data_IF_559308922745
#
_entry.id   IF_559308922745
#
_cell.length_a   1.000
_cell.length_b   1.000
_cell.length_c   1.000
_cell.angle_alpha   90.00
_cell.angle_beta   90.00
_cell.angle_gamma   90.00
#
_symmetry.space_group_name_H-M   'P 1'
#
loop_
_entity.id
_entity.type
_entity.pdbx_description
1 polymer ?
#
# COMPACT_ATOMS: atom_id res chain seq x y z
N UNK A 1 -1.10 -10.85 -0.59
CA UNK A 1 -2.46 -9.55 -0.55
C UNK A 1 -3.23 -9.43 -1.91
N UNK A 2 -2.92 -10.50 -3.03
CA UNK A 2 -4.17 -10.51 -4.03
C UNK A 2 -5.19 -10.33 -4.10
N UNK A 3 -5.91 -10.87 -2.94
CA UNK A 3 -7.25 -10.94 -2.35
C UNK A 3 -7.73 -9.87 -1.46
N UNK A 4 -6.65 -8.83 -1.00
CA UNK A 4 -7.33 -7.93 -0.48
C UNK A 4 -7.42 -7.08 -1.24
N UNK A 5 -8.76 -5.87 -0.42
CA UNK A 5 -9.52 -4.74 -1.64
C UNK A 5 -8.13 -3.73 -1.70
N UNK A 6 -8.30 -2.70 -2.95
CA UNK A 6 -7.11 -1.82 -2.96
C UNK A 6 -7.31 -0.81 -1.46
N UNK A 7 -8.50 -0.54 -0.78
CA UNK A 7 -8.68 0.05 -0.01
C UNK A 7 -8.12 -0.31 1.29
N UNK A 8 -7.98 -1.46 1.89
CA UNK A 8 -7.69 -2.15 2.90
C UNK A 8 -5.89 -2.37 2.50
N UNK A 9 -5.90 -2.70 1.50
CA UNK A 9 -4.20 -2.70 1.43
C UNK A 9 -3.37 -1.38 1.66
N UNK A 10 -3.77 0.07 1.21
CA UNK A 10 -3.53 1.28 1.31
C UNK A 10 -3.72 1.17 2.96
N UNK A 11 -4.83 1.04 3.67
CA UNK A 11 -5.24 1.21 5.19
C UNK A 11 -4.05 0.32 5.81
N UNK A 12 -3.30 -1.09 5.64
CA UNK A 12 -2.89 -1.84 5.97
C UNK A 12 -1.34 -1.45 6.15
N UNK A 13 -0.77 -0.66 4.68
CA UNK A 13 0.22 0.13 5.09
C UNK A 13 0.24 1.44 5.49
N UNK A 14 -0.41 1.69 5.59
CA UNK A 14 -0.67 2.98 6.63
C UNK A 14 -0.64 2.87 7.77
N UNK A 15 -0.84 1.89 8.29
CA UNK A 15 -1.02 1.02 9.51
C UNK A 15 0.14 0.64 9.97
N UNK A 16 0.91 0.26 9.28
CA UNK A 16 1.75 -1.10 9.16
C UNK A 16 3.27 0.26 9.33
N UNK A 17 2.76 1.36 9.28
CA UNK A 17 4.59 2.15 8.90
C UNK A 17 3.86 3.13 10.11
N UNK A 18 2.13 3.23 10.80
CA UNK A 18 2.38 3.77 11.85
C UNK A 18 2.48 3.70 13.35
N UNK A 19 2.60 1.90 13.03
CA UNK A 19 2.95 0.93 14.08
C UNK A 19 4.22 0.67 14.01
N UNK A 20 5.39 1.32 12.93
CA UNK A 20 6.33 0.88 12.92
C UNK A 20 7.15 -1.13 12.78
N UNK A 21 5.83 -1.17 12.07
CA UNK A 21 6.11 -2.78 11.90
C UNK A 21 7.22 -3.10 11.33
N UNK A 22 7.87 -4.25 11.13
CA UNK A 22 9.29 -5.16 10.63
C UNK A 22 9.23 -4.26 8.74
N UNK A 23 10.42 -3.75 8.68
CA UNK A 23 10.80 -3.32 7.33
C UNK A 23 10.06 -4.36 6.34
N UNK A 24 10.47 -5.49 6.64
CA UNK A 24 10.38 -6.57 5.26
C UNK A 24 9.01 -6.58 5.08
N UNK A 25 7.72 -6.26 6.17
CA UNK A 25 6.61 -6.70 5.78
C UNK A 25 6.06 -5.68 5.16
N UNK A 26 6.26 -3.89 5.34
CA UNK A 26 5.86 -2.93 4.84
C UNK A 26 6.51 -2.75 3.51
N UNK A 27 7.82 -3.44 3.27
CA UNK A 27 8.26 -3.62 1.82
C UNK A 27 7.26 -4.51 0.97
N UNK A 28 6.39 -5.53 1.56
CA UNK A 28 5.83 -6.62 0.92
C UNK A 28 4.50 -5.75 0.42
N UNK A 29 4.37 -4.84 1.39
CA UNK A 29 2.99 -3.98 1.21
C UNK A 29 3.22 -3.22 0.03
N UNK A 30 4.45 -2.57 0.02
CA UNK A 30 4.83 -1.69 -0.98
C UNK A 30 4.92 -2.29 -2.47
N UNK A 31 5.08 -3.52 -2.61
CA UNK A 31 5.56 -4.13 -3.90
C UNK A 31 3.97 -4.44 -4.20
N UNK A 32 3.47 -4.72 -3.04
CA UNK A 32 1.90 -5.03 -3.88
C UNK A 32 1.42 -3.77 -4.35
N UNK A 33 1.55 -2.69 -3.70
CA UNK A 33 0.85 -1.36 -3.96
C UNK A 33 1.54 -1.00 -5.51
N UNK A 34 2.73 -1.35 -5.56
CA UNK A 34 3.31 -0.84 -6.93
C UNK A 34 3.25 -1.73 -8.56
N UNK A 35 2.87 -3.13 -7.47
CA UNK A 35 2.44 -4.16 -8.70
C UNK A 35 0.67 -3.42 -9.29
N UNK A 36 -0.10 -3.45 -8.39
CA UNK A 36 -1.35 -2.37 -8.79
C UNK A 36 -1.55 -1.09 -9.45
N UNK A 37 -0.46 -0.54 -9.40
CA UNK A 37 -0.79 0.69 -10.07
C UNK A 37 -1.34 1.59 -9.01
N UNK A 38 -1.27 1.45 -7.37
CA UNK A 38 -2.19 2.49 -6.76
C UNK A 38 -1.09 3.45 -6.32
N UNK A 39 -0.03 3.68 -6.61
CA UNK A 39 0.84 4.96 -6.02
C UNK A 39 0.52 5.84 -6.78
N UNK A 40 -0.49 6.46 -7.79
CA UNK A 40 -0.61 7.72 -8.63
C UNK A 40 -1.98 7.53 -9.12
N UNK A 41 -2.66 7.99 -8.20
CA UNK A 41 -4.30 8.17 -9.08
C UNK A 41 -5.04 10.01 -8.54
N UNK A 42 -4.51 10.23 -7.04
CA UNK A 42 -4.78 11.50 -6.63
C UNK A 42 -3.83 12.51 -6.97
N UNK A 43 -3.34 12.52 -8.40
CA UNK A 43 -2.94 14.12 -8.63
C UNK A 43 -2.81 13.95 -10.57
N UNK A 44 -3.72 13.88 -10.99
CA UNK A 44 -4.07 13.77 -12.53
C UNK A 44 -5.52 14.58 -12.59
N UNK A 45 -5.91 15.51 -11.97
CA UNK A 45 -6.90 16.64 -12.57
C UNK A 45 -6.54 17.68 -12.67
N UNK A 46 -6.19 18.02 -13.63
CA UNK A 46 -6.11 19.84 -13.61
C UNK A 46 -6.51 19.78 -15.11
#
# INVERSE_FOLDING_TARGET
MERLSDELLLESYRKANKLNLNPDFINLIEKEIKRRNLTDTSKINN
#
